data_IF_493162155939
#
_entry.id   IF_493162155939
#
_cell.length_a   1.000
_cell.length_b   1.000
_cell.length_c   1.000
_cell.angle_alpha   90.00
_cell.angle_beta   90.00
_cell.angle_gamma   90.00
#
_symmetry.space_group_name_H-M   'P 1'
#
loop_
_entity.id
_entity.type
_entity.pdbx_description
1 polymer ?
#
# COMPACT_ATOMS: atom_id res chain seq x y z
N UNK A 1 -12.78 -21.71 6.32
CA UNK A 1 -12.67 -22.41 4.98
C UNK A 1 -13.74 -24.01 4.81
N UNK A 2 -15.03 -23.85 4.11
CA UNK A 2 -15.54 -24.54 3.97
C UNK A 2 -14.21 -26.13 2.97
N UNK A 3 -14.60 -27.59 3.94
CA UNK A 3 -13.78 -28.75 2.66
C UNK A 3 -14.84 -28.89 1.56
N UNK A 4 -15.73 -28.33 1.13
CA UNK A 4 -16.55 -28.61 0.32
C UNK A 4 -15.88 -27.94 -1.09
N UNK A 5 -15.35 -26.27 -0.59
CA UNK A 5 -14.68 -26.45 -1.85
C UNK A 5 -14.14 -26.95 -2.53
N UNK A 6 -13.23 -27.78 -2.04
CA UNK A 6 -12.16 -29.00 -3.11
C UNK A 6 -13.18 -30.23 -3.36
N UNK A 7 -13.94 -30.09 -2.93
CA UNK A 7 -14.84 -31.51 -3.47
C UNK A 7 -14.70 -31.71 -4.96
N UNK A 8 -15.52 -30.54 -5.71
CA UNK A 8 -15.60 -30.49 -6.72
C UNK A 8 -14.05 -30.70 -7.77
N UNK A 9 -13.05 -29.65 -7.25
CA UNK A 9 -11.92 -29.77 -7.95
C UNK A 9 -11.33 -31.38 -7.38
N UNK A 10 -11.36 -32.23 -6.35
CA UNK A 10 -10.92 -33.51 -6.20
C UNK A 10 -11.69 -34.66 -7.46
N UNK A 11 -13.23 -34.35 -7.85
CA UNK A 11 -14.02 -35.11 -8.74
C UNK A 11 -13.15 -34.86 -10.33
N UNK A 12 -12.82 -33.53 -10.01
CA UNK A 12 -12.36 -33.44 -11.76
C UNK A 12 -10.83 -34.02 -11.98
N UNK A 13 -10.32 -34.31 -10.23
CA UNK A 13 -8.81 -34.42 -10.65
C UNK A 13 -8.81 -35.84 -11.00
N UNK A 14 -9.34 -36.55 -10.27
CA UNK A 14 -9.86 -37.56 -10.17
C UNK A 14 -10.70 -38.70 -11.41
N UNK A 15 -11.57 -37.47 -12.16
CA UNK A 15 -12.19 -37.79 -13.42
C UNK A 15 -11.38 -37.77 -14.63
N UNK A 16 -10.14 -36.65 -14.60
CA UNK A 16 -9.14 -36.64 -15.65
C UNK A 16 -8.08 -37.53 -15.55
N UNK A 17 -7.77 -38.31 -13.83
CA UNK A 17 -6.62 -39.35 -13.77
C UNK A 17 -7.48 -40.38 -14.24
N UNK A 18 -8.72 -41.28 -14.20
CA UNK A 18 -9.80 -42.12 -14.61
C UNK A 18 -9.41 -41.68 -16.13
N UNK A 19 -9.71 -41.09 -16.89
CA UNK A 19 -9.76 -40.94 -18.22
C UNK A 19 -8.41 -41.11 -18.77
N UNK A 20 -7.49 -40.66 -18.10
CA UNK A 20 -5.89 -40.61 -18.73
C UNK A 20 -5.71 -42.21 -18.51
N UNK A 21 -6.04 -43.26 -17.77
CA UNK A 21 -5.82 -44.82 -17.06
C UNK A 21 -7.22 -45.49 -17.63
N UNK A 22 -7.77 -45.21 -18.73
CA UNK A 22 -8.81 -45.49 -18.96
C UNK A 22 -9.69 -46.19 -18.42
N UNK A 23 -10.10 -45.86 -17.27
CA UNK A 23 -10.68 -46.52 -16.07
C UNK A 23 -12.22 -46.04 -16.01
N UNK A 24 -13.52 -46.65 -15.77
CA UNK A 24 -14.23 -46.42 -15.64
C UNK A 24 -14.35 -44.90 -14.65
N UNK A 25 -15.55 -43.89 -15.38
CA UNK A 25 -15.48 -42.40 -14.89
C UNK A 25 -17.20 -42.69 -14.44
N UNK A 26 -17.30 -41.85 -13.66
CA UNK A 26 -19.16 -41.19 -12.71
C UNK A 26 -19.55 -40.31 -14.00
N UNK A 27 -18.51 -39.58 -14.62
CA UNK A 27 -19.17 -38.63 -15.18
C UNK A 27 -18.75 -38.51 -16.92
N UNK A 28 -19.53 -38.45 -17.52
CA UNK A 28 -19.20 -38.42 -19.36
C UNK A 28 -18.08 -37.01 -19.61
N UNK A 29 -18.13 -35.90 -19.18
CA UNK A 29 -17.54 -35.15 -19.64
C UNK A 29 -16.84 -34.58 -18.14
N UNK A 30 -15.92 -33.53 -18.20
CA UNK A 30 -15.46 -32.49 -17.21
C UNK A 30 -16.74 -31.59 -17.19
N UNK A 31 -17.49 -31.15 -17.62
CA UNK A 31 -18.38 -30.20 -17.29
C UNK A 31 -19.40 -30.63 -17.09
N UNK A 32 -19.92 -31.71 -16.54
CA UNK A 32 -21.24 -32.51 -16.34
C UNK A 32 -21.06 -32.38 -14.38
N UNK A 33 -19.29 -32.23 -13.81
CA UNK A 33 -18.86 -32.57 -12.71
C UNK A 33 -19.09 -31.54 -12.06
N UNK A 34 -20.22 -31.64 -11.07
CA UNK A 34 -20.38 -30.25 -9.72
C UNK A 34 -19.57 -29.89 -9.07
N UNK A 35 -19.83 -28.21 -9.19
CA UNK A 35 -19.15 -27.52 -8.23
C UNK A 35 -19.97 -27.10 -6.84
N UNK A 36 -19.75 -26.93 -5.58
CA UNK A 36 -20.66 -26.05 -5.09
C UNK A 36 -20.93 -24.75 -5.53
N UNK A 37 -22.74 -24.40 -5.28
CA UNK A 37 -23.10 -23.05 -5.80
C UNK A 37 -22.30 -21.96 -4.67
N UNK A 38 -21.48 -21.13 -5.42
CA UNK A 38 -21.08 -20.16 -5.02
C UNK A 38 -21.50 -18.89 -4.49
N UNK A 39 -22.74 -18.84 -4.94
CA UNK A 39 -23.53 -17.99 -5.04
C UNK A 39 -24.24 -17.35 -3.70
N UNK A 40 -24.89 -19.08 -2.98
CA UNK A 40 -25.76 -19.07 -2.12
C UNK A 40 -24.47 -18.59 -0.24
N UNK A 41 -23.48 -18.61 -0.63
CA UNK A 41 -22.28 -18.58 0.35
C UNK A 41 -21.53 -17.34 0.50
N UNK A 42 -21.57 -16.58 2.28
CA UNK A 42 -20.98 -15.41 2.19
C UNK A 42 -19.81 -15.16 2.79
N UNK A 43 -18.44 -16.78 2.23
CA UNK A 43 -17.55 -16.56 3.15
C UNK A 43 -16.96 -15.51 1.84
N UNK A 44 -15.13 -15.08 1.94
CA UNK A 44 -14.66 -14.54 1.28
C UNK A 44 -14.50 -15.12 -0.27
N UNK A 45 -14.17 -16.51 -0.04
CA UNK A 45 -13.93 -17.14 -1.84
C UNK A 45 -15.00 -17.06 -2.72
N UNK A 46 -16.44 -17.18 -1.93
CA UNK A 46 -17.18 -17.40 -2.69
C UNK A 46 -17.83 -15.95 -3.26
N UNK A 47 -17.85 -14.52 -2.11
CA UNK A 47 -18.10 -13.58 -2.81
C UNK A 47 -17.00 -13.02 -3.52
N UNK A 48 -15.81 -13.33 -3.75
CA UNK A 48 -14.75 -12.94 -4.61
C UNK A 48 -14.80 -13.68 -6.34
N UNK A 49 -16.09 -15.16 -6.04
CA UNK A 49 -16.01 -15.83 -7.34
C UNK A 49 -17.30 -14.47 -7.78
N UNK A 50 -18.31 -15.04 -7.06
CA UNK A 50 -19.25 -13.90 -7.72
C UNK A 50 -19.22 -12.53 -7.99
N UNK A 51 -18.34 -11.68 -6.87
CA UNK A 51 -18.82 -10.53 -7.47
C UNK A 51 -17.42 -9.90 -8.59
N UNK A 52 -16.65 -11.03 -8.75
CA UNK A 52 -15.86 -11.26 -10.32
C UNK A 52 -16.34 -11.74 -11.30
N UNK A 53 -17.87 -12.79 -11.01
CA UNK A 53 -18.22 -13.44 -12.48
C UNK A 53 -17.30 -14.01 -12.71
N UNK A 54 -16.47 -14.80 -11.78
CA UNK A 54 -15.67 -16.04 -12.55
C UNK A 54 -16.18 -17.18 -13.25
N UNK A 55 -15.25 -17.82 -14.17
CA UNK A 55 -15.96 -19.03 -14.89
C UNK A 55 -15.73 -19.67 -14.35
N UNK A 56 -16.01 -20.94 -14.47
CA UNK A 56 -15.22 -22.29 -14.50
C UNK A 56 -14.40 -22.46 -14.60
N UNK A 57 -13.56 -22.53 -15.42
CA UNK A 57 -12.36 -22.35 -15.79
C UNK A 57 -11.10 -21.47 -14.53
N UNK A 58 -11.06 -20.86 -14.15
CA UNK A 58 -11.45 -19.38 -13.34
C UNK A 58 -11.14 -19.73 -12.15
N UNK A 59 -12.31 -20.44 -11.97
CA UNK A 59 -12.81 -20.90 -10.12
C UNK A 59 -11.94 -22.25 -10.54
N UNK A 60 -11.59 -23.13 -10.94
CA UNK A 60 -10.73 -24.30 -11.33
C UNK A 60 -9.15 -23.69 -10.71
N UNK A 61 -8.52 -22.87 -11.63
CA UNK A 61 -7.22 -22.01 -11.39
C UNK A 61 -7.00 -21.78 -10.09
N UNK A 62 -7.94 -21.37 -9.74
CA UNK A 62 -7.95 -20.56 -8.52
C UNK A 62 -7.76 -21.10 -6.96
N UNK A 63 -8.86 -22.29 -7.19
CA UNK A 63 -8.82 -24.03 -6.65
C UNK A 63 -7.74 -24.07 -6.57
N UNK A 64 -7.06 -24.43 -7.48
CA UNK A 64 -5.52 -25.01 -7.63
C UNK A 64 -4.71 -24.43 -6.94
N UNK A 65 -4.39 -23.36 -6.96
CA UNK A 65 -3.32 -22.45 -6.98
C UNK A 65 -3.88 -22.29 -5.43
N UNK A 66 -5.14 -22.21 -4.84
CA UNK A 66 -5.00 -21.99 -3.55
C UNK A 66 -5.26 -23.65 -2.36
N UNK A 67 -5.75 -24.74 -3.19
CA UNK A 67 -5.31 -25.51 -2.54
C UNK A 67 -3.96 -26.16 -1.68
N UNK A 68 -3.00 -25.96 -2.32
CA UNK A 68 -1.62 -26.15 -1.86
C UNK A 68 -1.51 -25.41 -0.50
N UNK A 69 -2.04 -24.33 -0.24
CA UNK A 69 -2.02 -23.58 1.05
C UNK A 69 -3.27 -24.49 2.18
N UNK A 70 -3.67 -24.69 2.00
CA UNK A 70 -4.80 -25.39 2.83
C UNK A 70 -5.14 -26.82 2.94
N UNK A 71 -4.46 -27.39 2.06
CA UNK A 71 -4.74 -28.89 2.12
C UNK A 71 -3.14 -29.48 1.19
N UNK A 72 -2.22 -29.26 1.64
CA UNK A 72 -0.78 -29.12 1.28
C UNK A 72 -0.54 -31.16 0.40
N UNK A 73 -1.10 -31.90 0.82
CA UNK A 73 -1.06 -33.14 0.44
C UNK A 73 -2.23 -33.46 -0.59
N UNK A 74 -3.17 -32.36 -0.74
CA UNK A 74 -3.89 -32.96 -1.89
C UNK A 74 -3.76 -33.56 -3.53
N UNK A 75 -3.07 -33.14 -4.25
CA UNK A 75 -2.80 -34.00 -5.31
C UNK A 75 -1.88 -35.58 -5.24
N UNK A 76 -0.88 -35.07 -4.16
CA UNK A 76 -0.21 -36.63 -3.77
C UNK A 76 -0.98 -37.47 -3.32
N UNK A 77 -2.01 -37.28 -2.44
CA UNK A 77 -2.95 -38.28 -2.07
C UNK A 77 -4.22 -39.32 -3.58
N UNK A 78 -4.45 -38.06 -4.26
CA UNK A 78 -4.87 -38.48 -5.53
C UNK A 78 -4.08 -39.20 -6.12
N UNK A 79 -2.99 -38.92 -6.87
CA UNK A 79 -1.97 -39.42 -7.68
C UNK A 79 -1.70 -40.46 -6.97
N UNK A 80 -1.60 -41.04 -5.63
CA UNK A 80 -1.38 -42.17 -4.86
C UNK A 80 -2.41 -43.15 -4.86
N UNK A 81 -3.56 -42.72 -4.85
CA UNK A 81 -4.69 -43.45 -4.67
C UNK A 81 -5.10 -44.58 -6.62
N UNK A 82 -4.29 -43.74 -7.34
CA UNK A 82 -4.23 -44.49 -8.96
C UNK A 82 -2.50 -45.25 -9.38
N UNK A 83 -1.68 -45.21 -8.35
CA UNK A 83 -0.84 -45.96 -7.82
C UNK A 83 -0.62 -47.72 -6.53
N UNK A 84 0.07 -48.34 -6.93
CA UNK A 84 0.02 -49.02 -5.92
C UNK A 84 1.16 -48.80 -4.98
N UNK A 85 2.06 -48.10 -5.59
CA UNK A 85 3.73 -47.12 -4.52
C UNK A 85 3.28 -45.72 -4.70
N UNK A 86 4.20 -45.21 -3.66
CA UNK A 86 4.32 -43.95 -3.96
C UNK A 86 4.62 -43.44 -5.45
N UNK A 87 4.58 -42.54 -6.05
CA UNK A 87 5.21 -42.47 -7.10
C UNK A 87 4.67 -41.08 -7.95
N UNK A 88 5.79 -39.88 -8.72
CA UNK A 88 5.73 -39.17 -9.16
C UNK A 88 4.91 -39.09 -10.76
N UNK A 89 3.49 -38.91 -11.23
CA UNK A 89 3.01 -38.61 -12.34
C UNK A 89 3.17 -37.67 -13.08
N UNK A 90 3.96 -37.33 -14.33
CA UNK A 90 4.83 -36.82 -14.57
C UNK A 90 3.50 -35.48 -15.77
N UNK A 91 2.09 -37.03 -16.42
CA UNK A 91 0.83 -35.80 -17.03
C UNK A 91 0.40 -35.00 -16.46
N UNK A 92 0.34 -34.85 -14.92
CA UNK A 92 -0.41 -33.94 -14.42
C UNK A 92 0.71 -32.58 -14.17
N UNK A 93 1.53 -32.73 -14.46
CA UNK A 93 2.55 -31.59 -14.45
C UNK A 93 2.82 -31.46 -12.72
N UNK A 94 3.35 -30.23 -12.30
CA UNK A 94 3.64 -30.79 -10.43
C UNK A 94 5.10 -30.19 -10.54
N UNK A 95 5.47 -29.59 -9.52
CA UNK A 95 6.62 -29.64 -9.34
C UNK A 95 7.25 -30.04 -7.66
N UNK A 96 8.24 -30.62 -7.07
CA UNK A 96 8.15 -30.79 -5.81
C UNK A 96 9.09 -29.42 -4.71
N UNK A 97 8.31 -29.47 -3.79
CA UNK A 97 9.02 -28.26 -2.92
C UNK A 97 10.14 -27.89 -2.76
N UNK A 98 11.04 -27.48 -2.50
CA UNK A 98 12.51 -27.90 -1.75
C UNK A 98 12.13 -28.09 -0.14
N UNK A 99 10.84 -26.99 0.53
CA UNK A 99 11.83 -27.15 1.84
C UNK A 99 10.31 -28.06 2.48
N UNK A 100 9.66 -28.49 1.71
CA UNK A 100 7.64 -28.72 2.40
C UNK A 100 8.10 -30.31 1.52
N UNK A 101 8.88 -30.24 0.41
CA UNK A 101 8.66 -31.60 -0.42
C UNK A 101 7.44 -32.25 -1.01
N UNK A 102 6.18 -31.51 -0.78
CA UNK A 102 5.21 -32.51 -1.88
C UNK A 102 4.71 -31.54 -2.76
N UNK A 103 4.11 -31.80 -3.44
CA UNK A 103 3.07 -31.11 -4.82
C UNK A 103 3.21 -30.23 -4.49
N UNK A 104 3.70 -28.98 -5.89
CA UNK A 104 3.40 -27.78 -6.11
C UNK A 104 2.62 -27.76 -8.22
N UNK A 105 1.44 -27.14 -7.63
CA UNK A 105 0.38 -27.68 -8.66
C UNK A 105 1.59 -26.32 -10.17
N UNK A 106 1.57 -26.81 -11.30
CA UNK A 106 2.21 -25.54 -12.30
C UNK A 106 1.02 -25.11 -13.12
N UNK A 107 1.17 -24.40 -14.51
CA UNK A 107 0.30 -24.19 -15.54
C UNK A 107 -0.21 -25.17 -16.05
N UNK A 108 0.76 -26.58 -16.29
CA UNK A 108 0.61 -27.85 -17.01
C UNK A 108 -0.62 -28.87 -15.81
N UNK A 109 -0.43 -28.49 -14.44
CA UNK A 109 -1.64 -28.81 -13.77
C UNK A 109 -2.94 -28.42 -13.99
N UNK A 110 -3.06 -26.86 -14.26
CA UNK A 110 -4.60 -26.39 -14.81
C UNK A 110 -5.04 -26.94 -15.99
N UNK A 111 -3.71 -26.86 -16.74
CA UNK A 111 -4.44 -27.39 -18.46
C UNK A 111 -4.71 -28.97 -18.30
N UNK A 112 -4.22 -29.52 -17.52
CA UNK A 112 -4.93 -31.47 -17.36
C UNK A 112 -6.43 -31.33 -16.95
N UNK A 113 -5.78 -30.88 -15.89
CA UNK A 113 -7.77 -30.46 -14.92
C UNK A 113 -8.92 -29.85 -15.95
N UNK A 114 -8.60 -28.89 -16.80
CA UNK A 114 -9.26 -28.29 -17.64
C UNK A 114 -9.19 -28.67 -19.10
N UNK A 115 -8.19 -29.30 -19.76
CA UNK A 115 -8.44 -30.09 -20.99
C UNK A 115 -8.22 -31.20 -21.14
N UNK A 116 -7.41 -32.22 -19.99
CA UNK A 116 -6.89 -33.50 -20.62
C UNK A 116 -5.79 -33.53 -21.57
N UNK A 117 -6.34 -34.25 -22.48
CA UNK A 117 -5.25 -34.48 -23.52
C UNK A 117 -5.83 -33.63 -24.70
N UNK A 118 -6.95 -32.89 -24.98
CA UNK A 118 -7.56 -32.01 -25.61
C UNK A 118 -6.75 -30.69 -26.26
N UNK A 119 -6.54 -30.64 -27.57
CA UNK A 119 -4.87 -29.97 -27.87
C UNK A 119 -5.69 -28.48 -27.87
N UNK A 120 -7.03 -28.66 -28.49
CA UNK A 120 -7.29 -27.06 -28.64
C UNK A 120 -7.98 -26.59 -27.92
N UNK A 121 -8.96 -27.36 -26.57
CA UNK A 121 -9.15 -26.55 -25.21
C UNK A 121 -7.76 -26.27 -24.37
N UNK A 122 -6.61 -26.85 -24.42
CA UNK A 122 -5.14 -26.50 -23.74
C UNK A 122 -4.81 -25.21 -24.81
N UNK A 123 -4.99 -24.87 -26.04
CA UNK A 123 -4.39 -23.52 -26.63
C UNK A 123 -5.48 -22.52 -25.90
N UNK A 124 -6.84 -22.60 -25.64
CA UNK A 124 -7.80 -21.45 -24.91
C UNK A 124 -7.30 -21.66 -23.76
N UNK A 125 -7.38 -22.34 -22.88
CA UNK A 125 -6.99 -21.99 -21.50
C UNK A 125 -5.73 -21.77 -21.08
N UNK A 126 -4.71 -22.11 -21.84
CA UNK A 126 -3.85 -20.80 -21.43
C UNK A 126 -3.57 -19.77 -21.14
N UNK A 127 -4.43 -18.89 -21.98
CA UNK A 127 -5.04 -17.73 -21.73
C UNK A 127 -5.34 -16.80 -20.63
N UNK A 128 -5.40 -18.12 -20.06
CA UNK A 128 -5.85 -17.74 -18.36
C UNK A 128 -4.56 -17.03 -17.36
N UNK A 129 -3.00 -17.48 -18.37
CA UNK A 129 -1.90 -17.11 -17.86
C UNK A 129 -1.56 -15.79 -18.39
N UNK A 130 -2.11 -15.63 -19.64
CA UNK A 130 -1.28 -13.99 -19.82
C UNK A 130 -1.53 -12.83 -18.90
N UNK A 131 -0.76 -11.98 -19.48
CA UNK A 131 -0.59 -11.21 -18.85
C UNK A 131 -2.06 -9.80 -19.25
N UNK A 132 -2.67 -10.12 -19.93
CA UNK A 132 -3.91 -9.50 -20.31
C UNK A 132 -5.38 -9.99 -19.13
N UNK A 133 -5.02 -11.32 -19.03
CA UNK A 133 -5.91 -12.08 -18.04
C UNK A 133 -6.06 -11.29 -16.65
N UNK A 134 -7.13 -11.51 -16.64
CA UNK A 134 -7.84 -11.05 -14.98
C UNK A 134 -7.43 -11.09 -14.02
N UNK A 135 -6.92 -12.35 -14.13
CA UNK A 135 -5.57 -12.48 -12.61
C UNK A 135 -4.35 -12.01 -12.60
N UNK A 136 -3.65 -11.75 -13.69
CA UNK A 136 -2.49 -11.11 -13.51
C UNK A 136 -3.04 -9.63 -13.60
N UNK A 137 -3.80 -8.87 -14.10
CA UNK A 137 -4.30 -7.35 -14.15
C UNK A 137 -4.63 -7.04 -12.61
N UNK A 138 -5.28 -8.26 -11.92
CA UNK A 138 -5.78 -7.86 -10.61
C UNK A 138 -4.82 -8.52 -8.97
N UNK A 139 -3.38 -8.66 -9.72
CA UNK A 139 -2.38 -9.53 -9.24
C UNK A 139 -3.32 -10.50 -8.29
N UNK A 140 -3.79 -11.47 -8.45
CA UNK A 140 -5.11 -12.25 -8.01
C UNK A 140 -4.00 -13.39 -7.55
N UNK A 141 -3.42 -14.33 -8.93
CA UNK A 141 -1.99 -15.64 -9.19
C UNK A 141 -1.52 -15.16 -10.47
N UNK A 142 -0.68 -15.61 -10.58
CA UNK A 142 0.56 -15.80 -11.69
C UNK A 142 1.23 -17.07 -11.90
N UNK A 143 1.60 -17.11 -12.81
CA UNK A 143 2.33 -18.34 -13.34
C UNK A 143 4.05 -18.05 -12.96
N UNK A 144 4.89 -18.90 -12.41
CA UNK A 144 6.23 -19.01 -12.08
C UNK A 144 6.97 -19.00 -13.51
N UNK A 145 8.03 -18.23 -13.72
CA UNK A 145 8.60 -17.83 -15.39
C UNK A 145 9.23 -19.70 -15.14
N UNK A 146 9.36 -20.51 -16.08
CA UNK A 146 9.62 -21.65 -16.01
C UNK A 146 11.45 -21.39 -16.16
N UNK A 147 12.16 -22.85 -16.15
CA UNK A 147 13.89 -22.39 -16.41
C UNK A 147 14.15 -22.42 -17.53
N UNK A 148 15.14 -21.60 -17.93
CA UNK A 148 16.11 -21.54 -19.41
C UNK A 148 15.84 -23.35 -19.99
N UNK A 149 14.81 -23.03 -21.19
CA UNK A 149 14.89 -24.49 -22.35
C UNK A 149 13.91 -25.56 -21.48
N UNK A 150 13.02 -24.85 -19.97
CA UNK A 150 11.65 -25.51 -19.67
C UNK A 150 10.64 -24.71 -20.66
N UNK A 151 9.33 -25.88 -20.74
CA UNK A 151 8.10 -25.65 -21.28
C UNK A 151 7.90 -24.55 -20.27
N UNK A 152 7.23 -23.55 -20.84
CA UNK A 152 6.64 -22.16 -20.06
C UNK A 152 5.18 -22.75 -18.93
N UNK A 153 4.70 -23.79 -19.10
CA UNK A 153 3.59 -23.92 -18.24
C UNK A 153 4.33 -25.56 -17.38
N UNK A 154 5.59 -25.64 -17.20
CA UNK A 154 6.27 -26.27 -16.03
C UNK A 154 6.67 -25.41 -15.01
N UNK A 155 6.07 -23.35 -14.83
CA UNK A 155 5.90 -22.91 -13.92
C UNK A 155 4.81 -22.96 -12.90
N UNK A 156 5.41 -22.71 -11.88
CA UNK A 156 4.21 -22.61 -10.63
C UNK A 156 3.20 -21.87 -10.61
N UNK A 157 1.75 -22.51 -10.20
CA UNK A 157 0.58 -21.35 -10.02
C UNK A 157 0.32 -21.10 -8.73
N UNK A 158 1.52 -19.46 -8.39
CA UNK A 158 1.25 -19.13 -7.15
C UNK A 158 0.38 -17.92 -7.25
N UNK A 159 -0.59 -18.03 -6.08
CA UNK A 159 -1.64 -17.04 -5.40
C UNK A 159 -1.20 -16.27 -4.62
N UNK A 160 -1.20 -14.89 -5.06
CA UNK A 160 -0.68 -14.19 -4.29
C UNK A 160 -1.05 -14.13 -2.79
N UNK A 161 -0.14 -13.74 -1.58
CA UNK A 161 -0.07 -13.54 -0.89
C UNK A 161 -1.66 -12.84 0.18
N UNK A 162 -1.69 -12.26 -0.76
CA UNK A 162 -2.88 -11.30 0.34
C UNK A 162 -4.07 -11.96 -0.14
N UNK A 163 -4.50 -12.41 -1.26
CA UNK A 163 -5.73 -13.66 -1.16
C UNK A 163 -5.63 -14.21 -0.73
N UNK A 164 -3.91 -15.13 -0.64
CA UNK A 164 -4.49 -16.52 0.64
C UNK A 164 -5.02 -16.37 2.00
N UNK A 165 -4.73 -15.16 2.24
CA UNK A 165 -4.91 -14.28 3.58
C UNK A 165 -6.70 -14.02 3.54
N UNK A 166 -6.97 -13.11 2.59
CA UNK A 166 -8.56 -13.21 2.37
C UNK A 166 -9.10 -14.70 2.49
N UNK A 167 -8.88 -15.46 1.51
CA UNK A 167 -9.64 -16.86 1.70
C UNK A 167 -9.51 -17.68 2.84
N UNK A 168 -8.32 -17.44 3.51
CA UNK A 168 -8.12 -18.42 4.34
C UNK A 168 -8.60 -17.94 5.79
N UNK A 169 -8.35 -16.53 5.89
CA UNK A 169 -8.29 -15.83 7.60
C UNK A 169 -9.50 -14.88 7.16
N UNK A 170 -10.31 -14.53 6.10
CA UNK A 170 -11.26 -13.58 5.42
C UNK A 170 -10.52 -12.50 6.01
N UNK A 171 -9.69 -12.36 6.00
CA UNK A 171 -8.76 -10.25 5.48
C UNK A 171 -7.71 -10.32 5.13
N UNK A 172 -7.31 -9.44 4.73
CA UNK A 172 -6.10 -9.11 4.34
C UNK A 172 -5.26 -7.90 5.14
N UNK A 173 -4.05 -8.46 5.70
CA UNK A 173 -3.43 -7.53 6.65
C UNK A 173 -2.81 -6.63 5.71
N UNK A 174 -2.69 -5.23 6.04
CA UNK A 174 -2.06 -4.13 5.76
C UNK A 174 -0.34 -4.81 5.50
N UNK A 175 -0.05 -4.47 4.36
CA UNK A 175 1.50 -4.70 4.51
C UNK A 175 2.43 -3.31 6.04
N UNK A 176 3.45 -4.40 6.56
CA UNK A 176 4.58 -3.32 7.40
C UNK A 176 5.33 -3.31 6.91
N UNK A 177 6.35 -2.22 7.16
CA UNK A 177 7.02 -1.90 6.92
C UNK A 177 8.28 -3.04 7.53
N UNK A 178 8.85 -3.05 6.58
CA UNK A 178 10.49 -4.31 6.20
C UNK A 178 11.66 -3.93 5.66
N UNK A 179 12.18 -4.52 5.53
CA UNK A 179 13.50 -4.64 4.29
C UNK A 179 12.79 -4.82 2.92
N UNK A 180 11.61 -5.45 3.08
CA UNK A 180 11.47 -5.65 1.45
C UNK A 180 10.18 -4.49 0.94
N UNK A 181 9.57 -3.91 2.25
CA UNK A 181 8.48 -2.76 1.91
C UNK A 181 8.98 -1.94 2.72
N UNK A 182 9.53 -0.31 2.26
CA UNK A 182 9.86 0.60 2.57
C UNK A 182 8.76 1.56 2.96
N UNK A 183 7.38 0.89 3.45
CA UNK A 183 6.63 2.12 3.40
C UNK A 183 5.78 1.54 4.70
N UNK A 184 5.03 2.59 5.55
CA UNK A 184 4.62 2.65 6.91
C UNK A 184 2.60 3.21 6.36
N UNK A 185 1.87 2.41 7.00
CA UNK A 185 0.71 3.21 6.78
C UNK A 185 0.55 4.22 7.87
N UNK A 186 0.54 5.36 7.81
CA UNK A 186 -0.11 6.50 8.34
C UNK A 186 -1.54 6.58 8.63
N UNK A 187 -2.05 7.13 9.78
CA UNK A 187 -3.83 7.39 10.34
C UNK A 187 -3.79 8.45 11.53
N UNK A 188 -4.83 8.90 11.30
CA UNK A 188 -5.22 9.91 12.81
C UNK A 188 -6.60 9.77 12.90
N UNK A 189 -6.67 10.02 14.40
CA UNK A 189 -7.72 10.59 14.94
C UNK A 189 -8.76 11.75 14.85
N UNK A 190 -7.68 12.50 14.42
CA UNK A 190 -8.03 13.66 14.33
C UNK A 190 -9.05 14.06 13.49
N UNK A 191 -9.54 14.99 13.15
CA UNK A 191 -10.60 15.28 11.86
C UNK A 191 -10.24 17.00 11.04
N UNK A 192 -10.79 17.34 10.41
CA UNK A 192 -10.22 18.51 9.70
C UNK A 192 -10.93 19.92 10.26
N UNK A 193 -11.26 19.66 11.19
CA UNK A 193 -11.41 21.02 12.63
C UNK A 193 -10.63 20.42 13.48
N UNK A 194 -9.27 19.65 13.66
CA UNK A 194 -8.26 20.14 14.28
C UNK A 194 -7.30 20.71 13.93
N UNK A 195 -7.12 20.56 12.39
CA UNK A 195 -6.02 21.35 11.73
C UNK A 195 -6.51 22.59 11.69
N UNK A 196 -5.27 23.49 12.24
CA UNK A 196 -5.48 24.81 11.30
C UNK A 196 -4.53 25.00 10.17
N UNK A 197 -5.20 25.90 8.92
CA UNK A 197 -5.46 25.77 7.94
C UNK A 197 -5.65 26.81 7.35
N UNK A 198 -5.20 27.92 6.65
CA UNK A 198 -5.83 28.85 5.95
C UNK A 198 -6.52 28.61 4.99
N UNK A 199 -7.38 29.71 4.38
CA UNK A 199 -8.63 29.33 3.03
C UNK A 199 -7.81 29.32 2.06
N UNK A 200 -6.62 29.53 1.64
CA UNK A 200 -5.97 29.16 0.41
C UNK A 200 -5.56 27.83 0.54
N UNK A 201 -5.10 27.34 1.17
CA UNK A 201 -4.76 25.67 1.50
C UNK A 201 -5.92 24.84 1.72
N UNK A 202 -6.59 25.47 2.43
CA UNK A 202 -8.44 24.69 2.45
C UNK A 202 -8.92 24.33 0.90
N UNK A 203 -8.65 25.52 0.57
CA UNK A 203 -9.14 24.97 -1.27
C UNK A 203 -8.52 24.18 -1.96
N UNK A 204 -7.06 24.24 -1.86
CA UNK A 204 -6.28 23.39 -3.13
C UNK A 204 -6.31 21.86 -2.32
N UNK A 205 -6.63 22.06 -1.08
CA UNK A 205 -6.80 20.42 -0.06
C UNK A 205 -8.29 20.29 -1.05
N UNK A 206 -9.04 20.52 -1.19
CA UNK A 206 -10.55 20.35 -1.33
C UNK A 206 -10.25 20.20 -2.92
N UNK A 207 -9.40 20.45 -4.10
CA UNK A 207 -9.20 20.02 -4.98
C UNK A 207 -8.26 18.73 -5.28
N UNK A 208 -7.58 18.58 -3.92
CA UNK A 208 -7.21 16.80 -3.82
C UNK A 208 -8.10 15.89 -3.43
N UNK A 209 -9.30 16.75 -3.15
CA UNK A 209 -10.17 15.32 -2.42
C UNK A 209 -11.04 15.20 -3.46
N UNK A 210 -11.63 16.20 -4.28
CA UNK A 210 -11.86 15.67 -5.64
C UNK A 210 -11.29 14.86 -6.50
N UNK A 211 -10.07 15.55 -6.60
CA UNK A 211 -9.32 14.22 -7.60
C UNK A 211 -9.32 12.77 -7.34
N UNK A 212 -8.80 12.85 -5.94
CA UNK A 212 -9.24 11.16 -5.40
C UNK A 212 -10.66 10.71 -5.36
N UNK A 213 -11.70 11.35 -5.62
CA UNK A 213 -12.96 11.07 -5.48
C UNK A 213 -13.72 10.58 -6.61
N UNK A 214 -12.86 11.70 -7.28
CA UNK A 214 -14.04 11.75 -8.87
C UNK A 214 -12.94 11.09 -9.91
N UNK A 215 -11.66 11.04 -9.94
CA UNK A 215 -10.75 10.73 -11.53
C UNK A 215 -11.50 9.83 -12.10
N UNK A 216 -11.75 8.77 -11.64
CA UNK A 216 -12.29 7.72 -12.19
C UNK A 216 -13.53 7.53 -13.26
N UNK A 217 -14.28 8.33 -12.59
CA UNK A 217 -15.77 8.78 -12.93
C UNK A 217 -15.21 10.15 -14.04
N UNK A 218 -14.68 10.78 -14.42
CA UNK A 218 -14.15 11.41 -15.16
C UNK A 218 -13.56 10.40 -16.35
N UNK A 219 -12.60 9.82 -16.33
CA UNK A 219 -11.77 8.42 -16.98
C UNK A 219 -13.01 8.05 -17.70
N UNK A 220 -14.19 7.69 -17.26
CA UNK A 220 -15.45 6.67 -17.54
C UNK A 220 -16.28 7.33 -18.58
N UNK A 221 -17.01 8.67 -17.51
CA UNK A 221 -17.95 8.70 -18.23
C UNK A 221 -17.96 9.62 -19.11
N UNK A 222 -16.95 10.77 -19.02
CA UNK A 222 -16.34 11.94 -19.95
C UNK A 222 -15.46 11.28 -20.80
N UNK A 223 -15.08 10.14 -20.92
CA UNK A 223 -14.14 9.27 -21.67
C UNK A 223 -12.69 10.24 -21.53
N UNK A 224 -12.07 11.10 -20.49
CA UNK A 224 -11.43 11.90 -20.52
C UNK A 224 -9.77 10.93 -20.23
N UNK A 225 -9.86 9.40 -20.49
CA UNK A 225 -8.87 8.69 -19.94
C UNK A 225 -7.72 8.74 -20.98
N UNK A 226 -8.19 9.11 -22.62
CA UNK A 226 -6.88 9.38 -23.16
C UNK A 226 -6.32 10.38 -23.06
N UNK A 227 -6.73 11.91 -22.43
CA UNK A 227 -6.54 12.97 -22.13
C UNK A 227 -5.79 13.42 -20.97
N UNK A 228 -5.36 12.30 -19.98
CA UNK A 228 -5.35 12.91 -18.78
C UNK A 228 -3.62 12.05 -18.80
N UNK A 229 -3.36 12.84 -18.00
CA UNK A 229 -1.88 11.71 -17.16
C UNK A 229 -1.67 11.01 -16.14
N UNK A 230 -1.45 9.89 -16.06
CA UNK A 230 -1.65 9.20 -15.38
C UNK A 230 -1.34 9.57 -13.84
N UNK A 231 -2.07 9.14 -12.81
CA UNK A 231 -2.35 9.73 -11.55
C UNK A 231 -2.37 11.39 -11.37
N UNK A 232 -2.07 11.60 -10.00
CA UNK A 232 -1.75 12.93 -9.74
C UNK A 232 -0.82 13.65 -8.28
N UNK A 233 0.34 13.97 -8.66
CA UNK A 233 1.03 14.34 -8.00
C UNK A 233 1.44 16.06 -7.08
N UNK A 234 1.21 16.01 -5.94
CA UNK A 234 1.60 16.87 -4.88
C UNK A 234 2.76 16.70 -4.75
N UNK A 235 3.21 18.51 -4.17
CA UNK A 235 4.30 18.77 -3.79
C UNK A 235 3.71 19.87 -2.60
N UNK A 236 4.25 19.37 -1.27
CA UNK A 236 3.90 19.70 0.13
C UNK A 236 5.35 20.39 0.47
N UNK A 237 5.26 21.56 0.50
CA UNK A 237 6.14 22.47 0.99
C UNK A 237 6.69 23.51 2.17
N UNK A 238 7.05 23.58 3.18
CA UNK A 238 7.15 24.71 3.90
C UNK A 238 7.72 24.00 5.31
N UNK A 239 8.11 24.85 6.16
CA UNK A 239 9.04 24.57 7.37
C UNK A 239 8.64 23.26 7.81
N UNK A 240 9.49 22.48 8.73
CA UNK A 240 8.75 21.11 9.09
C UNK A 240 7.77 21.51 10.59
N UNK A 241 6.50 20.65 10.75
CA UNK A 241 5.71 21.12 12.03
C UNK A 241 5.04 22.00 11.27
N UNK A 242 4.39 22.11 10.42
CA UNK A 242 3.81 23.02 9.93
C UNK A 242 2.54 22.26 9.14
N UNK A 243 2.13 20.66 9.48
CA UNK A 243 1.22 20.04 9.32
C UNK A 243 0.98 19.21 7.98
N UNK A 244 2.36 19.41 7.21
CA UNK A 244 2.28 18.48 5.65
C UNK A 244 1.75 17.18 6.30
N UNK A 245 2.11 16.25 7.07
CA UNK A 245 2.40 14.65 7.42
C UNK A 245 0.61 14.57 7.79
N UNK A 246 0.30 15.41 8.64
CA UNK A 246 -1.28 15.16 9.19
C UNK A 246 -2.39 15.88 8.14
N UNK A 247 -2.41 16.53 7.38
CA UNK A 247 -2.97 16.83 5.97
C UNK A 247 -2.98 15.60 5.18
N UNK A 248 -2.07 15.27 4.60
CA UNK A 248 -2.11 13.64 4.41
C UNK A 248 -2.61 12.86 4.64
N UNK A 249 -2.88 12.03 6.18
CA UNK A 249 -3.34 11.35 6.91
C UNK A 249 -4.85 11.84 7.02
N UNK A 250 -4.98 12.59 7.27
CA UNK A 250 -6.43 13.69 6.90
C UNK A 250 -7.14 13.50 6.24
N UNK A 251 -6.49 13.74 4.39
CA UNK A 251 -7.03 13.41 3.43
C UNK A 251 -7.54 12.11 2.79
N UNK A 252 -6.35 11.26 2.98
CA UNK A 252 -6.56 9.55 3.70
C UNK A 252 -7.91 9.19 3.99
N UNK A 253 -7.95 9.50 5.43
CA UNK A 253 -9.33 9.35 6.13
C UNK A 253 -10.33 10.19 5.44
N UNK A 254 -10.80 11.07 5.14
CA UNK A 254 -11.42 11.19 4.36
C UNK A 254 -11.87 10.84 3.10
N UNK A 255 -11.15 10.19 2.57
CA UNK A 255 -11.44 9.93 1.08
C UNK A 255 -11.25 8.11 1.13
N UNK A 256 -11.01 7.76 2.40
CA UNK A 256 -11.34 6.46 2.45
C UNK A 256 -10.20 5.48 2.00
N UNK A 257 -9.11 6.29 2.17
CA UNK A 257 -7.73 5.69 1.27
C UNK A 257 -6.65 5.73 2.15
N UNK A 258 -6.01 4.25 2.26
CA UNK A 258 -4.80 3.85 2.65
C UNK A 258 -3.88 4.85 2.66
N UNK A 259 -3.17 6.02 3.55
CA UNK A 259 -1.78 6.43 3.38
C UNK A 259 -0.48 6.16 3.44
N UNK A 260 0.50 5.77 2.55
CA UNK A 260 1.37 4.98 2.99
C UNK A 260 2.73 6.25 3.08
N UNK A 261 3.18 6.19 4.02
CA UNK A 261 4.38 6.86 4.22
C UNK A 261 5.87 6.46 3.99
N UNK A 262 6.82 7.27 3.00
CA UNK A 262 8.10 6.65 2.57
C UNK A 262 8.67 8.09 3.04
N UNK A 263 9.67 7.16 3.67
CA UNK A 263 10.76 8.19 4.02
C UNK A 263 12.57 8.24 3.09
N UNK A 264 12.39 9.35 2.10
CA UNK A 264 13.57 8.66 0.97
C UNK A 264 14.72 9.62 2.12
N UNK A 265 15.26 9.90 2.91
CA UNK A 265 16.51 9.53 3.66
C UNK A 265 16.99 8.31 3.55
N UNK A 266 15.64 7.36 4.46
CA UNK A 266 15.90 6.19 4.55
C UNK A 266 16.61 5.33 3.29
N UNK A 267 15.90 5.43 2.35
CA UNK A 267 16.26 5.00 0.78
C UNK A 267 17.32 5.10 0.29
N UNK A 268 17.81 6.55 0.21
CA UNK A 268 18.77 7.17 -0.26
C UNK A 268 19.93 6.26 0.01
N UNK A 269 20.07 6.31 1.80
CA UNK A 269 21.34 6.30 2.60
C UNK A 269 21.38 4.65 2.66
N UNK A 270 20.61 3.60 2.34
CA UNK A 270 20.55 1.83 2.70
C UNK A 270 21.31 0.83 2.42
N UNK A 271 21.12 1.58 0.61
CA UNK A 271 21.33 0.28 0.03
C UNK A 271 21.53 0.75 -1.20
N UNK A 272 22.19 0.45 -2.13
CA UNK A 272 23.10 0.34 -4.02
C UNK A 272 22.15 -0.53 -4.44
N UNK A 273 20.97 -0.53 -4.88
CA UNK A 273 20.73 -1.77 -5.61
C UNK A 273 19.11 -2.57 -5.12
N UNK A 274 19.05 -2.70 -4.00
CA UNK A 274 18.04 -3.85 -3.09
C UNK A 274 17.04 -2.41 -3.09
N UNK A 275 16.88 -1.27 -3.23
CA UNK A 275 16.68 -0.37 -2.98
C UNK A 275 15.62 -0.13 -4.23
N UNK A 276 15.92 -0.33 -5.57
CA UNK A 276 15.14 -0.55 -6.54
C UNK A 276 13.97 -1.46 -6.39
N UNK A 277 14.21 -2.98 -6.26
CA UNK A 277 13.59 -3.81 -5.94
C UNK A 277 12.51 -3.77 -4.88
N UNK A 278 12.72 -3.04 -3.93
CA UNK A 278 11.76 -2.69 -2.89
C UNK A 278 10.84 -1.19 -3.28
N UNK A 279 11.75 -0.79 -4.58
CA UNK A 279 10.47 0.65 -4.46
C UNK A 279 9.59 -0.07 -5.89
N UNK A 280 10.26 -0.73 -6.44
CA UNK A 280 9.41 -1.63 -7.94
C UNK A 280 8.60 -1.72 -6.64
N UNK A 281 8.35 -3.23 -6.04
CA UNK A 281 7.17 -3.90 -5.53
C UNK A 281 6.32 -3.21 -4.30
N UNK A 282 6.77 -2.00 -4.01
CA UNK A 282 5.94 -0.80 -3.52
C UNK A 282 5.00 -0.40 -4.24
N UNK A 283 5.40 0.02 -5.52
CA UNK A 283 4.50 1.05 -6.45
C UNK A 283 3.70 -0.32 -7.54
N UNK A 284 3.92 -1.64 -7.23
CA UNK A 284 3.29 -2.68 -7.97
C UNK A 284 2.41 -3.05 -7.12
N UNK A 285 2.64 -2.93 -5.78
CA UNK A 285 1.57 -3.01 -4.51
C UNK A 285 0.35 -1.95 -4.79
N UNK A 286 1.17 -1.21 -5.04
CA UNK A 286 -0.27 0.15 -4.60
C UNK A 286 -1.11 0.70 -5.72
N UNK A 287 -0.31 0.10 -7.01
CA UNK A 287 -0.84 0.57 -8.71
C UNK A 287 -2.66 0.00 -8.76
N UNK A 288 -2.95 -1.37 -7.69
CA UNK A 288 -4.59 -1.34 -7.94
C UNK A 288 -5.36 -0.93 -6.55
N UNK A 289 -4.78 -0.51 -5.97
CA UNK A 289 -5.77 -0.32 -4.38
C UNK A 289 -5.86 1.17 -3.64
N UNK A 290 -5.37 1.96 -5.07
CA UNK A 290 -6.12 3.84 -4.55
C UNK A 290 -5.13 4.51 -3.85
N UNK A 291 -4.14 3.94 -3.00
CA UNK A 291 -3.17 3.91 -1.95
C UNK A 291 -2.74 5.64 -2.52
N UNK A 292 -2.71 6.67 -1.19
CA UNK A 292 -1.75 7.73 -1.56
C UNK A 292 -0.89 7.53 -0.50
N UNK A 293 0.54 7.15 -1.79
CA UNK A 293 1.90 7.31 -1.40
C UNK A 293 2.54 8.78 -0.85
N UNK A 294 2.40 8.73 0.33
CA UNK A 294 3.48 10.27 0.79
C UNK A 294 4.89 9.93 1.21
N UNK A 295 5.67 10.80 0.23
CA UNK A 295 6.88 10.75 -0.08
C UNK A 295 7.23 11.68 1.28
N UNK A 296 8.11 11.43 2.52
CA UNK A 296 8.60 12.32 3.29
C UNK A 296 10.00 12.36 2.84
N UNK A 297 10.57 14.23 3.42
CA UNK A 297 12.35 14.89 2.84
C UNK A 297 12.22 14.07 1.61
N UNK A 298 11.63 15.06 0.58
CA UNK A 298 12.00 14.59 -0.86
C UNK A 298 12.89 15.50 -0.88
N UNK A 299 13.63 16.78 -0.23
CA UNK A 299 14.57 17.22 0.16
C UNK A 299 16.48 16.35 -0.15
N UNK A 300 15.96 15.23 0.13
CA UNK A 300 17.05 14.30 0.24
C UNK A 300 17.19 13.41 -1.27
N UNK A 301 15.87 13.49 -2.37
CA UNK A 301 16.26 13.70 -3.70
C UNK A 301 16.60 14.82 -4.65
N UNK A 302 16.76 15.84 -3.90
CA UNK A 302 16.92 17.21 -5.13
C UNK A 302 18.39 17.06 -4.41
N UNK A 303 18.92 17.32 -3.04
CA UNK A 303 20.02 17.59 -2.45
C UNK A 303 20.79 17.79 -3.57
N UNK A 304 21.94 18.86 -3.73
CA UNK A 304 22.97 19.44 -4.68
C UNK A 304 23.16 17.85 -5.04
N UNK A 305 22.95 17.48 -6.38
CA UNK A 305 23.73 16.75 -7.02
C UNK A 305 25.46 16.71 -7.05
N UNK A 306 25.56 15.77 -6.11
CA UNK A 306 27.14 15.91 -5.71
C UNK A 306 27.86 16.18 -7.01
N UNK A 307 28.75 16.66 -7.56
CA UNK A 307 29.77 16.61 -8.94
C UNK A 307 30.33 15.21 -8.62
N UNK A 308 30.22 14.39 -9.74
CA UNK A 308 30.18 13.06 -10.07
C UNK A 308 31.84 13.08 -9.88
N UNK A 309 32.27 12.46 -8.47
CA UNK A 309 33.76 12.24 -8.27
C UNK A 309 34.20 10.69 -8.10
N UNK A 310 32.85 9.99 -7.66
CA UNK A 310 33.08 8.23 -7.61
C UNK A 310 31.95 7.62 -8.10
N UNK A 311 32.23 6.36 -8.31
CA UNK A 311 31.54 5.38 -8.70
C UNK A 311 29.88 5.28 -7.97
N UNK A 312 30.44 5.62 -6.51
CA UNK A 312 29.15 5.24 -5.42
C UNK A 312 27.99 6.41 -6.01
N UNK A 313 28.57 8.04 -6.58
CA UNK A 313 27.47 8.87 -6.80
C UNK A 313 27.14 8.58 -8.19
N UNK A 314 27.66 8.34 -9.24
CA UNK A 314 26.35 7.81 -10.45
C UNK A 314 25.22 6.87 -10.04
N UNK A 315 25.52 6.10 -9.19
CA UNK A 315 24.36 4.61 -8.49
C UNK A 315 23.25 5.33 -8.06
N UNK A 316 23.51 6.49 -6.73
CA UNK A 316 23.03 7.12 -6.26
C UNK A 316 22.18 7.95 -7.40
N UNK A 317 22.62 8.70 -8.32
CA UNK A 317 21.89 9.41 -9.19
C UNK A 317 21.03 8.57 -10.34
N UNK A 318 21.31 7.71 -10.48
CA UNK A 318 20.50 6.44 -11.58
C UNK A 318 19.19 6.29 -10.70
N UNK A 319 19.56 5.73 -8.90
CA UNK A 319 18.41 5.52 -8.04
C UNK A 319 17.09 6.52 -7.92
N UNK A 320 17.57 7.91 -7.77
CA UNK A 320 17.18 8.88 -7.89
C UNK A 320 16.44 9.00 -8.98
N UNK A 321 16.85 8.69 -10.80
CA UNK A 321 16.21 9.08 -11.86
C UNK A 321 15.22 8.04 -11.95
N UNK A 322 15.55 6.78 -11.68
CA UNK A 322 14.39 5.48 -11.45
C UNK A 322 13.32 5.69 -10.32
N UNK A 323 13.19 6.49 -9.25
CA UNK A 323 12.34 6.60 -8.21
C UNK A 323 11.27 7.20 -9.07
N UNK A 324 11.85 8.81 -9.43
CA UNK A 324 11.28 10.56 -9.78
C UNK A 324 10.39 9.35 -11.48
N UNK A 325 11.10 8.28 -12.09
CA UNK A 325 10.16 7.81 -13.46
C UNK A 325 9.20 7.18 -12.58
N UNK A 326 9.59 6.42 -11.65
CA UNK A 326 8.22 5.66 -10.97
C UNK A 326 7.25 7.06 -10.40
N UNK A 327 7.51 7.58 -9.71
CA UNK A 327 6.54 8.97 -9.72
C UNK A 327 5.69 9.84 -10.90
N UNK A 328 6.66 9.56 -12.13
CA UNK A 328 5.96 10.42 -12.87
C UNK A 328 4.74 9.30 -13.61
N UNK A 329 5.23 7.78 -13.29
CA UNK A 329 4.39 6.74 -14.04
C UNK A 329 2.91 5.95 -13.17
N UNK A 330 3.29 6.12 -11.63
CA UNK A 330 2.50 5.76 -11.43
C UNK A 330 0.89 5.91 -11.22
N UNK A 331 -0.21 5.45 -11.29
CA UNK A 331 -1.15 6.15 -11.60
C UNK A 331 -2.38 5.61 -10.72
N UNK A 332 -1.73 6.91 -9.56
CA UNK A 332 -2.78 7.10 -7.93
C UNK A 332 -1.76 8.54 -7.75
N UNK A 333 -3.01 8.66 -6.60
CA UNK A 333 -2.14 9.54 -6.19
C UNK A 333 -0.53 9.86 -5.10
N UNK A 334 0.36 11.05 -6.00
CA UNK A 334 1.48 10.76 -4.85
C UNK A 334 1.83 12.43 -4.30
N UNK A 335 2.02 12.62 -2.88
CA UNK A 335 1.83 13.65 -2.57
C UNK A 335 3.36 13.71 -1.69
N UNK A 336 4.53 14.55 -2.36
CA UNK A 336 5.53 14.90 -1.95
C UNK A 336 5.61 15.67 -1.02
N UNK A 337 6.85 16.09 0.62
CA UNK A 337 7.09 16.72 1.43
C UNK A 337 8.34 17.07 1.55
N UNK A 338 8.70 18.44 1.76
CA UNK A 338 9.78 18.88 1.33
C UNK A 338 9.91 20.27 2.23
N UNK A 339 11.21 20.47 3.01
CA UNK A 339 11.22 21.50 3.58
C UNK A 339 11.15 22.90 2.76
N UNK A 340 12.57 22.47 1.61
CA UNK A 340 12.81 23.73 0.62
C UNK A 340 12.43 23.73 -0.78
N UNK A 341 11.60 24.02 -0.78
CA UNK A 341 11.13 24.49 -2.52
C UNK A 341 12.47 24.65 -3.19
N UNK A 342 13.25 25.87 -2.92
CA UNK A 342 14.81 26.09 -3.52
C UNK A 342 15.49 24.55 -4.09
N UNK A 343 15.34 23.77 -3.54
CA UNK A 343 16.48 22.56 -3.46
C UNK A 343 16.00 21.58 -4.81
N UNK A 344 14.33 22.51 -5.29
CA UNK A 344 13.92 20.93 -6.64
C UNK A 344 14.02 22.13 -7.90
N UNK A 345 14.67 21.55 -8.84
CA UNK A 345 14.51 21.62 -10.23
C UNK A 345 13.63 21.99 -10.88
N UNK A 346 13.01 23.52 -11.81
CA UNK A 346 12.14 24.23 -12.31
C UNK A 346 11.60 23.62 -13.03
N UNK A 347 12.35 22.14 -14.05
CA UNK A 347 11.96 20.89 -14.77
C UNK A 347 10.92 19.81 -14.36
N UNK A 348 11.41 19.84 -12.96
CA UNK A 348 10.66 18.58 -11.86
C UNK A 348 9.42 19.34 -11.60
N UNK A 349 9.35 20.46 -11.03
CA UNK A 349 8.15 21.26 -10.67
C UNK A 349 7.20 21.29 -11.47
N UNK A 350 7.47 21.43 -12.55
CA UNK A 350 6.23 21.63 -14.53
C UNK A 350 5.78 20.17 -14.48
N UNK A 351 6.14 18.77 -13.39
CA UNK A 351 5.59 17.38 -13.52
C UNK A 351 4.50 17.61 -11.98
N UNK A 352 4.26 18.33 -11.44
CA UNK A 352 3.82 18.75 -10.36
C UNK A 352 2.37 19.15 -10.96
N UNK A 353 0.48 18.18 -10.06
CA UNK A 353 -0.36 19.10 -10.59
C UNK A 353 -0.67 19.92 -9.73
N UNK A 354 -0.27 19.95 -8.52
CA UNK A 354 -0.19 21.05 -7.31
C UNK A 354 0.86 21.31 -6.74
N UNK A 355 0.98 22.41 -6.07
CA UNK A 355 2.47 22.87 -5.05
C UNK A 355 1.48 23.44 -3.90
N UNK A 356 1.67 22.90 -2.91
CA UNK A 356 0.90 23.64 -1.80
C UNK A 356 1.80 24.00 -0.90
N UNK A 357 2.07 25.10 -0.40
CA UNK A 357 2.59 26.00 0.64
C UNK A 357 2.06 26.00 1.93
N UNK A 358 2.82 25.39 2.71
CA UNK A 358 2.95 25.80 4.20
C UNK A 358 3.26 26.36 5.01
N UNK A 359 2.89 27.74 5.28
CA UNK A 359 3.90 28.90 5.51
C UNK A 359 3.78 28.53 7.29
N UNK A 360 4.63 28.96 8.30
CA UNK A 360 4.32 29.66 9.59
C UNK A 360 3.14 30.02 9.60
N UNK A 361 2.57 29.45 10.82
CA UNK A 361 0.96 29.70 10.68
C UNK A 361 0.96 31.14 11.48
N UNK A 362 -0.04 32.69 11.40
CA UNK A 362 -0.04 33.75 11.96
C UNK A 362 -0.46 33.73 13.36
N UNK A 363 -0.18 34.90 13.74
CA UNK A 363 -0.79 35.15 15.43
C UNK A 363 -1.91 34.39 15.72
N UNK A 364 -2.97 34.57 14.84
CA UNK A 364 -4.73 34.36 14.99
C UNK A 364 -4.78 32.84 14.82
N UNK A 365 -4.10 32.36 13.41
CA UNK A 365 -4.21 30.74 13.47
C UNK A 365 -3.57 30.09 14.58
N UNK A 366 -1.86 30.43 15.11
CA UNK A 366 -1.43 30.10 16.39
C UNK A 366 -1.75 30.33 17.35
N UNK A 367 -3.28 31.20 17.88
CA UNK A 367 -3.83 31.22 18.89
C UNK A 367 -5.12 30.14 18.53
N UNK A 368 -5.74 30.41 17.32
CA UNK A 368 -6.65 28.50 17.02
C UNK A 368 -6.29 27.72 17.23
N UNK A 369 -4.41 27.23 17.07
CA UNK A 369 -3.82 25.88 17.33
C UNK A 369 -3.80 25.86 19.04
N UNK A 370 -3.31 26.49 19.77
CA UNK A 370 -3.16 26.67 20.93
C UNK A 370 -4.29 26.23 21.75
N UNK A 371 -5.42 27.06 21.07
CA UNK A 371 -6.96 26.54 21.98
C UNK A 371 -7.20 24.86 21.76
N UNK A 372 -6.83 24.83 20.44
CA UNK A 372 -7.08 23.20 20.28
C UNK A 372 -6.44 22.17 20.69
N UNK A 373 -5.02 22.06 20.61
CA UNK A 373 -4.38 21.93 21.55
C UNK A 373 -4.77 21.19 22.65
N UNK A 374 -5.20 22.13 23.25
CA UNK A 374 -5.37 21.73 24.98
C UNK A 374 -6.40 21.10 25.40
N UNK A 375 -6.38 20.18 25.39
CA UNK A 375 -7.79 19.18 26.22
C UNK A 375 -8.73 19.77 27.26
N UNK A 376 -9.89 19.55 27.27
CA UNK A 376 -10.72 20.19 27.59
C UNK A 376 -10.65 20.44 29.35
N UNK A 377 -10.55 19.40 29.70
CA UNK A 377 -10.43 19.36 31.14
C UNK A 377 -8.41 20.10 32.02
N UNK A 378 -8.01 20.45 31.31
CA UNK A 378 -7.19 21.04 31.41
C UNK A 378 -7.34 23.20 31.75
N UNK A 379 -7.17 22.71 33.17
CA UNK A 379 -7.48 24.46 33.66
C UNK A 379 -6.26 24.95 33.85
N UNK A 380 -6.15 26.51 33.68
CA UNK A 380 -5.29 27.43 33.45
C UNK A 380 -5.03 28.10 34.94
N UNK A 381 -3.79 28.76 35.12
CA UNK A 381 -3.81 29.70 36.15
C UNK A 381 -4.24 30.61 35.09
N UNK A 382 -5.08 31.74 36.10
CA UNK A 382 -5.31 33.35 36.28
C UNK A 382 -4.36 33.76 34.97
N UNK A 383 -3.20 33.54 35.27
CA UNK A 383 -1.91 34.38 34.56
C UNK A 383 -1.54 33.68 33.05
N UNK A 384 -2.35 32.37 32.76
CA UNK A 384 -1.89 32.03 31.27
C UNK A 384 -2.97 33.48 30.35
N UNK A 385 -2.72 33.75 29.48
CA UNK A 385 -2.74 34.51 28.28
C UNK A 385 -2.34 33.77 26.71
N UNK A 386 -3.18 33.16 26.20
CA UNK A 386 -2.79 31.84 24.61
C UNK A 386 -2.46 33.55 24.10
N UNK A 387 -3.73 34.69 23.91
CA UNK A 387 -3.56 35.30 22.46
C UNK A 387 -2.06 36.23 22.57
N UNK A 388 -1.39 36.35 23.94
CA UNK A 388 -0.27 37.23 24.04
C UNK A 388 1.07 36.27 23.83
N UNK A 389 0.89 34.76 24.17
CA UNK A 389 2.10 33.93 23.43
C UNK A 389 1.57 33.61 21.76
N UNK A 390 0.61 33.60 22.01
CA UNK A 390 0.40 33.48 20.17
C UNK A 390 0.89 34.55 19.17
N UNK A 391 1.26 36.06 19.54
CA UNK A 391 1.23 37.01 19.54
C UNK A 391 3.07 37.30 18.95
N UNK A 392 3.46 36.94 20.40
CA UNK A 392 4.92 37.41 20.62
C UNK A 392 6.07 35.96 19.98
N UNK A 393 5.01 34.73 20.01
CA UNK A 393 6.31 33.62 19.82
C UNK A 393 5.67 32.76 18.83
N UNK A 394 6.36 33.26 17.24
CA UNK A 394 6.61 32.30 16.39
C UNK A 394 6.93 30.70 16.08
N UNK A 395 6.15 30.32 16.49
CA UNK A 395 6.44 28.70 16.77
C UNK A 395 5.44 27.85 15.89
N UNK A 396 6.02 27.05 15.00
CA UNK A 396 4.77 26.16 14.30
C UNK A 396 3.60 25.06 14.99
N UNK A 397 3.21 24.67 14.19
CA UNK A 397 1.72 23.77 14.83
C UNK A 397 2.37 22.57 15.78
N UNK A 398 3.69 21.53 15.20
CA UNK A 398 4.45 21.31 16.04
C UNK A 398 4.53 21.22 16.95
N UNK A 399 5.92 22.64 16.84
CA UNK A 399 6.36 23.62 18.20
C UNK A 399 4.92 23.70 19.11
N UNK A 400 4.25 24.22 18.60
CA UNK A 400 3.05 24.35 20.02
C UNK A 400 2.81 23.13 20.21
N UNK A 401 2.40 22.27 19.64
CA UNK A 401 2.05 20.61 20.40
C UNK A 401 3.13 20.02 21.16
N UNK A 402 4.58 20.11 20.99
CA UNK A 402 5.23 20.18 22.13
C UNK A 402 5.37 20.75 23.42
N UNK A 403 5.16 22.34 23.40
CA UNK A 403 4.99 22.91 24.03
C UNK A 403 4.49 22.55 24.91
N UNK A 404 2.52 22.38 25.10
CA UNK A 404 1.33 21.57 25.07
C UNK A 404 1.54 20.60 25.86
N UNK A 405 2.18 19.43 25.23
CA UNK A 405 2.69 18.04 25.73
C UNK A 405 3.58 18.83 26.78
N UNK A 406 4.53 19.54 26.88
CA UNK A 406 5.27 19.47 27.70
C UNK A 406 4.82 20.36 29.73
N UNK A 407 4.27 21.36 28.94
CA UNK A 407 3.36 22.09 30.35
C UNK A 407 1.80 21.46 30.84
N UNK A 408 1.91 20.14 30.04
CA UNK A 408 0.97 19.26 30.35
C UNK A 408 1.27 18.16 31.52
N UNK A 409 2.11 17.72 31.01
CA UNK A 409 3.23 16.90 31.60
C UNK A 409 3.98 17.49 33.03
N UNK A 410 4.61 18.46 32.85
CA UNK A 410 5.01 19.10 34.02
C UNK A 410 3.86 19.41 35.26
N UNK A 411 2.39 19.92 34.99
CA UNK A 411 1.28 19.98 35.71
C UNK A 411 1.49 19.14 36.56
N UNK A 412 1.33 17.75 35.21
CA UNK A 412 1.28 16.39 36.45
C UNK A 412 1.70 15.66 36.95
N UNK A 413 3.04 16.26 36.77
CA UNK A 413 4.09 15.78 37.46
C UNK A 413 3.97 16.49 38.81
N UNK A 414 3.60 17.50 38.75
CA UNK A 414 3.40 18.51 40.24
C UNK A 414 1.97 17.91 41.14
N UNK A 415 1.08 16.95 40.62
CA UNK A 415 -0.08 16.59 41.33
C UNK A 415 -0.96 17.13 41.06
N UNK A 416 -1.22 18.09 39.82
CA UNK A 416 -2.15 19.02 39.28
C UNK A 416 -2.31 18.70 37.95
N UNK A 417 -4.15 19.38 37.89
CA UNK A 417 -4.48 19.50 36.11
C UNK A 417 -4.38 21.09 35.95
N UNK A 418 -3.62 22.22 36.95
CA UNK A 418 -3.45 23.72 36.31
C UNK A 418 -2.49 23.86 35.69
N UNK A 419 -2.28 24.14 34.82
CA UNK A 419 -0.81 24.48 33.96
C UNK A 419 -1.13 26.16 34.08
N UNK A 420 -0.15 26.24 34.03
CA UNK A 420 0.81 27.49 35.06
C UNK A 420 1.63 28.10 33.90
N UNK A 421 1.76 29.79 34.00
CA UNK A 421 2.34 30.31 32.71
C UNK A 421 3.94 30.12 32.75
N UNK A 422 4.50 29.68 33.92
CA UNK A 422 5.86 29.54 33.74
C UNK A 422 6.07 27.89 33.05
N UNK A 423 5.04 26.84 33.14
CA UNK A 423 4.88 25.62 32.44
C UNK A 423 5.18 26.21 30.63
N UNK A 424 4.61 26.94 30.36
CA UNK A 424 3.75 27.35 28.88
C UNK A 424 5.64 27.81 28.63
N UNK A 425 6.14 28.54 29.17
CA UNK A 425 7.05 29.73 28.78
C UNK A 425 8.26 28.57 28.81
N UNK A 426 8.53 27.95 29.75
CA UNK A 426 9.47 27.02 29.81
C UNK A 426 9.53 26.31 28.50
N UNK A 427 8.31 25.62 28.41
CA UNK A 427 8.02 24.44 27.11
C UNK A 427 8.65 25.42 25.80
N UNK A 428 7.79 26.59 25.78
CA UNK A 428 8.56 28.11 24.03
C UNK A 428 10.17 28.02 24.49
N UNK A 429 10.95 27.89 25.69
CA UNK A 429 12.15 28.41 25.84
C UNK A 429 12.91 27.14 25.01
N UNK A 430 12.54 25.90 25.55
CA UNK A 430 13.07 24.61 25.08
C UNK A 430 12.75 24.44 23.56
N UNK A 431 11.62 24.63 23.15
CA UNK A 431 11.26 25.08 21.46
C UNK A 431 12.06 25.84 20.73
N UNK A 432 12.38 26.99 21.55
CA UNK A 432 13.21 27.71 21.11
C UNK A 432 14.79 27.65 20.97
N UNK A 433 15.02 26.96 21.80
CA UNK A 433 16.55 26.53 21.78
C UNK A 433 16.92 25.40 20.96
N UNK A 434 16.01 23.90 20.70
CA UNK A 434 16.00 23.26 20.29
C UNK A 434 16.13 23.90 18.40
N UNK A 435 15.20 24.91 17.83
CA UNK A 435 15.42 25.74 17.08
C UNK A 435 16.37 26.76 16.89
N UNK A 436 17.49 26.86 17.61
CA UNK A 436 18.57 27.73 17.74
C UNK A 436 17.95 29.06 17.65
N UNK A 437 16.91 29.69 18.44
CA UNK A 437 16.28 30.75 18.05
C UNK A 437 16.32 31.57 19.58
N UNK A 438 16.77 32.70 19.68
CA UNK A 438 17.00 33.30 20.82
C UNK A 438 15.42 33.93 21.93
N UNK A 439 14.97 33.32 23.22
CA UNK A 439 14.41 33.30 23.85
C UNK A 439 14.55 34.04 24.59
N UNK A 440 13.38 35.53 24.31
CA UNK A 440 13.27 36.47 25.71
C UNK A 440 12.33 36.48 26.19
N UNK A 441 12.46 36.25 27.49
CA UNK A 441 11.25 35.72 28.89
C UNK A 441 10.64 37.23 29.49
N UNK A 442 9.57 37.04 29.56
CA UNK A 442 8.77 38.31 30.43
C UNK A 442 9.91 38.58 31.61
N UNK A 443 9.67 39.82 32.04
CA UNK A 443 10.02 40.05 33.15
C UNK A 443 8.43 40.16 33.63
N UNK A 444 7.95 39.96 34.95
CA UNK A 444 6.80 40.11 35.70
C UNK A 444 5.83 41.71 35.54
N UNK A 445 5.23 41.68 34.67
CA UNK A 445 4.10 43.27 34.95
C UNK A 445 2.77 42.65 35.10
#
# INVERSE_FOLDING_TARGET
MRYSFFEGLLRLAQFQLQTFFNQPTEYERAEDIPFPDFASEQDPLSVFITTNQLSRAEIVTLLVALVSHVKVDFFDNIIHSFFDQPTDFLPIGGTRGKQFRGFLPTGETVLFLLAGNDLAQRFQWQTLFSADHFFARKQVLHLEDALEGEPMLSGRVLLSPEYVELFTIGKITPPKFSSTFPAQRIETNLSWDDIVLNDEIRQQIRELQNWVQYHRQLETDWGMGNRLRPGYRVLFYGPPGTGKTLTASLLGKYTGRDVYKIDLSTIVSKFIGETEKNLSNLFAKAENKDWILFFDEADALFGKRTNVKDAHDKYANQEVSYLLQRIETFNGMIILASNFKSNIDDAFLRRFNSIIKFPLPDAHERLQIWTKSFPSVIQFDSTVQLPHFSSRYELTGGGIINVVQFACLTAYAEGSQLVKRQHILEGIRREYEKEGKMFVGFGND
#
